data_IF_882208645518
#
_entry.id   IF_882208645518
#
_cell.length_a   1.000
_cell.length_b   1.000
_cell.length_c   1.000
_cell.angle_alpha   90.00
_cell.angle_beta   90.00
_cell.angle_gamma   90.00
#
_symmetry.space_group_name_H-M   'P 1'
#
loop_
_entity.id
_entity.type
_entity.pdbx_description
1 polymer ?
#
# COMPACT_ATOMS: atom_id res chain seq x y z
N UNK A 1 -7.89 -23.02 25.63
CA UNK A 1 -9.30 -22.16 25.29
C UNK A 1 -10.29 -22.71 26.50
N UNK A 2 -11.58 -21.73 26.78
CA UNK A 2 -12.33 -21.56 27.83
C UNK A 2 -13.37 -22.74 27.39
N UNK A 3 -13.78 -23.12 28.26
CA UNK A 3 -15.46 -23.83 27.60
C UNK A 3 -16.64 -23.54 28.22
N UNK A 4 -17.59 -23.70 27.85
CA UNK A 4 -18.84 -22.74 28.16
C UNK A 4 -19.51 -22.74 29.29
N UNK A 5 -19.08 -22.09 30.47
CA UNK A 5 -19.55 -22.01 31.50
C UNK A 5 -18.85 -21.46 32.47
N UNK A 6 -17.48 -21.89 31.85
CA UNK A 6 -16.40 -21.52 32.84
C UNK A 6 -16.17 -19.78 32.22
N UNK A 7 -15.51 -19.34 33.76
CA UNK A 7 -15.09 -17.90 34.49
C UNK A 7 -13.66 -18.05 34.49
N UNK A 8 -13.10 -16.74 34.01
CA UNK A 8 -11.61 -16.30 34.21
C UNK A 8 -11.31 -15.20 34.52
N UNK A 9 -10.69 -14.60 34.90
CA UNK A 9 -9.66 -13.29 35.48
C UNK A 9 -8.79 -12.38 35.09
N UNK A 10 -8.77 -11.85 34.13
CA UNK A 10 -7.56 -10.95 34.19
C UNK A 10 -7.10 -9.67 34.33
N UNK A 11 -5.77 -8.96 34.53
CA UNK A 11 -5.81 -7.61 34.72
C UNK A 11 -5.42 -6.90 33.44
N UNK A 12 -6.29 -6.19 32.59
CA UNK A 12 -5.77 -5.36 31.40
C UNK A 12 -5.91 -3.66 31.80
N UNK A 13 -5.39 -3.18 30.56
CA UNK A 13 -5.61 -1.38 30.83
C UNK A 13 -6.70 -1.01 29.48
N UNK A 14 -7.63 -0.31 29.95
CA UNK A 14 -8.78 0.02 29.38
C UNK A 14 -8.26 0.76 28.11
N UNK A 15 -8.23 0.32 26.95
CA UNK A 15 -7.99 1.19 25.78
C UNK A 15 -9.33 2.39 25.42
N UNK A 16 -10.06 2.40 25.53
CA UNK A 16 -11.14 3.91 25.53
C UNK A 16 -12.20 4.25 26.62
N UNK A 17 -12.78 5.24 26.40
CA UNK A 17 -13.56 5.87 27.21
C UNK A 17 -13.02 6.62 28.53
N UNK A 18 -13.99 6.69 29.67
CA UNK A 18 -13.61 8.43 30.64
C UNK A 18 -12.12 7.48 31.16
N UNK A 19 -12.08 6.01 31.59
CA UNK A 19 -11.47 5.69 32.35
C UNK A 19 -9.92 5.01 30.98
N UNK A 20 -9.65 5.50 30.09
CA UNK A 20 -8.65 5.22 29.65
C UNK A 20 -7.19 5.14 30.10
N UNK A 21 -6.35 4.03 29.88
CA UNK A 21 -5.54 3.99 30.27
C UNK A 21 -4.91 3.73 31.81
N UNK A 22 -5.92 3.11 32.40
CA UNK A 22 -6.12 2.77 33.76
C UNK A 22 -6.20 1.43 33.38
N UNK A 23 -5.80 0.44 34.80
CA UNK A 23 -5.88 -1.17 34.73
C UNK A 23 -7.16 -1.09 35.63
N UNK A 24 -7.81 -2.61 34.50
CA UNK A 24 -8.69 -2.62 34.82
C UNK A 24 -8.62 -4.12 35.06
N UNK A 25 -9.60 -5.56 36.58
CA UNK A 25 -9.57 -6.19 36.57
C UNK A 25 -10.68 -6.64 35.65
N UNK A 26 -10.53 -7.79 34.74
CA UNK A 26 -11.73 -7.73 34.25
C UNK A 26 -12.16 -9.40 34.20
N UNK A 27 -13.92 -9.53 34.69
CA UNK A 27 -13.78 -10.77 34.65
C UNK A 27 -14.84 -11.60 33.44
N UNK A 28 -14.54 -12.34 32.61
CA UNK A 28 -15.25 -13.48 32.06
C UNK A 28 -15.95 -13.99 31.97
N UNK A 29 -16.93 -14.21 31.63
CA UNK A 29 -18.02 -15.53 31.82
C UNK A 29 -17.80 -16.12 30.14
N UNK A 30 -18.30 -17.03 30.06
CA UNK A 30 -17.85 -17.68 28.65
C UNK A 30 -19.36 -18.63 28.55
N UNK A 31 -20.13 -17.56 28.25
CA UNK A 31 -21.79 -18.26 27.54
C UNK A 31 -21.81 -19.34 27.10
N UNK A 32 -21.38 -19.53 25.75
CA UNK A 32 -21.50 -20.61 24.87
C UNK A 32 -20.18 -20.01 23.88
N UNK A 33 -19.75 -21.76 23.31
CA UNK A 33 -18.68 -21.91 22.30
C UNK A 33 -19.55 -22.43 21.07
N UNK A 34 -19.39 -21.09 20.03
CA UNK A 34 -19.52 -21.97 19.14
C UNK A 34 -18.62 -22.62 17.78
N UNK A 35 -18.75 -23.54 17.43
CA UNK A 35 -17.82 -24.55 16.55
C UNK A 35 -18.81 -23.65 14.91
N UNK A 36 -17.65 -23.10 14.01
CA UNK A 36 -18.10 -22.78 13.41
C UNK A 36 -17.91 -24.16 11.77
N UNK A 37 -19.06 -24.52 11.75
CA UNK A 37 -19.53 -24.81 10.36
C UNK A 37 -18.89 -24.59 9.10
N UNK A 38 -18.24 -25.07 8.74
CA UNK A 38 -17.72 -24.61 7.17
C UNK A 38 -18.51 -25.53 6.24
N UNK A 39 -19.41 -25.11 5.03
CA UNK A 39 -19.78 -25.87 3.86
C UNK A 39 -18.92 -26.65 3.42
N UNK A 40 -19.43 -27.46 2.57
CA UNK A 40 -18.69 -28.56 2.01
C UNK A 40 -18.30 -27.59 0.12
N UNK A 41 -16.85 -28.19 0.12
CA UNK A 41 -16.52 -27.56 -1.45
C UNK A 41 -17.10 -28.53 -2.01
N UNK A 42 -18.20 -28.12 -3.01
CA UNK A 42 -18.89 -28.86 -3.77
C UNK A 42 -19.19 -27.85 -4.66
N UNK A 43 -20.06 -27.96 -5.95
CA UNK A 43 -20.82 -27.05 -6.83
C UNK A 43 -21.94 -26.14 -5.82
N UNK A 44 -22.80 -26.99 -5.26
CA UNK A 44 -23.48 -25.58 -4.61
C UNK A 44 -22.85 -24.82 -4.03
N UNK A 45 -21.91 -25.00 -3.46
CA UNK A 45 -20.88 -23.80 -2.24
C UNK A 45 -20.64 -23.08 -3.52
N UNK A 46 -20.24 -23.65 -4.58
CA UNK A 46 -19.32 -22.04 -5.95
C UNK A 46 -20.46 -21.96 -6.11
N UNK A 47 -21.73 -22.07 -6.64
CA UNK A 47 -22.85 -21.08 -7.24
C UNK A 47 -23.44 -20.42 -5.93
N UNK A 48 -23.63 -20.88 -4.44
CA UNK A 48 -23.66 -19.83 -3.83
C UNK A 48 -22.76 -18.71 -3.44
N UNK A 49 -21.76 -19.02 -3.60
CA UNK A 49 -20.86 -18.32 -3.12
C UNK A 49 -19.67 -17.24 -4.18
N UNK A 50 -20.19 -17.44 -5.15
CA UNK A 50 -19.68 -17.42 -6.55
C UNK A 50 -20.56 -16.97 -7.70
N UNK A 51 -20.02 -16.65 -9.02
CA UNK A 51 -20.89 -16.26 -10.26
C UNK A 51 -20.53 -17.95 -11.30
N UNK A 52 -19.95 -18.68 -10.44
CA UNK A 52 -18.94 -20.05 -10.91
C UNK A 52 -20.56 -20.47 -11.18
N UNK A 53 -20.73 -21.86 -11.98
CA UNK A 53 -21.83 -23.05 -11.32
C UNK A 53 -21.02 -24.32 -10.85
N UNK A 54 -19.79 -24.74 -11.10
CA UNK A 54 -18.86 -25.47 -10.54
C UNK A 54 -17.81 -25.12 -9.59
N UNK A 55 -17.57 -26.09 -9.39
CA UNK A 55 -16.34 -25.85 -7.86
C UNK A 55 -14.62 -25.70 -8.30
N UNK A 56 -15.07 -26.32 -10.14
CA UNK A 56 -13.51 -26.74 -10.97
C UNK A 56 -13.72 -25.07 -11.62
N UNK A 57 -14.50 -24.35 -11.88
CA UNK A 57 -14.56 -23.02 -12.60
C UNK A 57 -14.13 -22.19 -11.21
N UNK A 58 -14.31 -22.04 -10.28
CA UNK A 58 -14.27 -21.30 -9.24
C UNK A 58 -12.40 -21.75 -8.96
N UNK A 59 -12.74 -22.50 -8.39
CA UNK A 59 -10.47 -23.17 -8.25
C UNK A 59 -9.71 -22.60 -9.37
N UNK A 60 -10.25 -22.46 -11.20
CA UNK A 60 -9.54 -22.01 -11.92
C UNK A 60 -9.33 -20.72 -12.25
N UNK A 61 -10.58 -20.21 -11.36
CA UNK A 61 -10.50 -18.65 -11.44
C UNK A 61 -9.60 -17.75 -10.30
N UNK A 62 -10.14 -18.58 -9.50
CA UNK A 62 -9.09 -18.07 -8.05
C UNK A 62 -7.51 -18.42 -8.39
N UNK A 63 -6.99 -19.52 -8.67
CA UNK A 63 -5.68 -19.81 -9.56
C UNK A 63 -5.20 -18.90 -10.35
N UNK A 64 -6.39 -18.36 -11.16
CA UNK A 64 -5.61 -17.17 -12.22
C UNK A 64 -5.36 -15.58 -11.82
N UNK A 65 -6.51 -15.78 -10.51
CA UNK A 65 -6.29 -14.18 -9.98
C UNK A 65 -5.27 -14.39 -8.66
N UNK A 66 -5.13 -15.61 -8.45
CA UNK A 66 -3.76 -15.50 -7.18
C UNK A 66 -2.17 -15.81 -8.21
N UNK A 67 -2.30 -16.04 -9.72
CA UNK A 67 -1.25 -16.29 -10.52
C UNK A 67 -0.78 -14.48 -10.78
N UNK A 68 -1.84 -13.87 -10.90
CA UNK A 68 -1.74 -12.46 -11.47
C UNK A 68 -1.04 -11.13 -10.53
N UNK A 69 -1.93 -12.60 -9.32
CA UNK A 69 -1.37 -11.54 -8.35
C UNK A 69 0.32 -11.61 -7.73
N UNK A 70 0.51 -12.77 -7.77
CA UNK A 70 1.98 -13.32 -7.77
C UNK A 70 3.14 -12.77 -8.87
N UNK A 71 2.50 -12.80 -9.70
CA UNK A 71 3.43 -11.78 -10.49
C UNK A 71 3.72 -10.48 -10.92
N UNK A 72 2.85 -9.70 -10.10
CA UNK A 72 2.25 -8.28 -9.61
C UNK A 72 3.23 -7.97 -8.69
N UNK A 73 3.17 -9.22 -7.80
CA UNK A 73 4.07 -8.86 -6.48
C UNK A 73 5.88 -9.29 -6.51
N UNK A 74 5.69 -10.67 -7.72
CA UNK A 74 7.18 -10.20 -8.20
C UNK A 74 7.79 -9.49 -8.75
N UNK A 75 7.36 -8.56 -9.50
CA UNK A 75 7.54 -7.65 -10.50
C UNK A 75 8.02 -6.36 -9.76
N UNK A 76 6.81 -5.98 -8.45
CA UNK A 76 7.54 -5.10 -7.29
C UNK A 76 8.51 -5.06 -6.24
N UNK A 77 9.04 -6.77 -5.55
CA UNK A 77 9.99 -7.05 -5.07
C UNK A 77 11.29 -7.09 -6.08
N UNK A 78 11.36 -7.63 -7.51
CA UNK A 78 12.26 -7.08 -7.93
C UNK A 78 13.01 -6.32 -8.68
N UNK A 79 11.84 -5.00 -8.53
CA UNK A 79 12.25 -3.42 -8.68
C UNK A 79 12.55 -3.32 -7.50
N UNK A 80 12.29 -3.30 -6.41
CA UNK A 80 12.73 -2.67 -4.71
C UNK A 80 13.55 -3.43 -4.65
N UNK A 81 14.36 -4.58 -4.98
CA UNK A 81 15.52 -5.55 -4.83
C UNK A 81 16.78 -4.74 -6.12
N UNK A 82 16.02 -4.81 -6.83
CA UNK A 82 16.90 -3.50 -8.49
C UNK A 82 17.42 -2.34 -7.54
N UNK A 83 16.45 -1.21 -7.29
CA UNK A 83 16.79 0.01 -6.42
C UNK A 83 17.51 -0.31 -5.47
N UNK A 84 17.43 -0.77 -4.31
CA UNK A 84 18.35 -1.34 -3.51
C UNK A 84 19.58 -1.82 -3.58
N UNK A 85 19.79 -2.92 -4.45
CA UNK A 85 21.47 -2.90 -5.09
C UNK A 85 22.24 -1.67 -6.04
N UNK A 86 21.03 -0.53 -7.01
CA UNK A 86 21.94 0.75 -7.20
C UNK A 86 22.11 1.66 -5.81
N UNK A 87 21.45 1.18 -5.08
CA UNK A 87 21.71 2.09 -3.43
C UNK A 87 23.11 1.76 -2.88
N UNK A 88 23.60 0.79 -3.07
CA UNK A 88 24.90 -0.27 -2.32
C UNK A 88 25.89 0.04 -2.76
N UNK A 89 26.42 0.85 -1.30
CA UNK A 89 27.81 1.74 -1.07
C UNK A 89 27.35 3.27 -1.91
N UNK A 90 26.28 3.68 -1.65
CA UNK A 90 26.00 4.88 -2.31
C UNK A 90 25.72 5.69 -1.07
N UNK A 91 26.02 7.18 -0.73
CA UNK A 91 25.58 7.68 0.54
C UNK A 91 24.97 8.99 -0.33
N UNK A 92 23.45 9.05 -0.43
CA UNK A 92 22.31 9.91 -1.38
C UNK A 92 22.11 10.90 0.10
N UNK A 93 22.32 11.95 0.02
CA UNK A 93 22.24 13.09 0.69
C UNK A 93 20.96 13.28 0.71
N UNK A 94 19.56 13.32 1.51
CA UNK A 94 18.46 13.62 1.31
C UNK A 94 18.27 15.10 1.64
N UNK A 95 17.76 16.13 0.90
CA UNK A 95 17.62 17.51 1.66
C UNK A 95 16.48 17.60 2.40
N UNK A 96 17.15 18.15 3.79
CA UNK A 96 16.44 18.48 4.85
C UNK A 96 14.83 19.19 4.83
N UNK A 97 14.73 19.95 3.92
CA UNK A 97 14.01 20.84 3.91
C UNK A 97 13.14 20.00 3.06
N UNK A 98 13.04 19.60 1.89
CA UNK A 98 12.03 18.48 1.31
C UNK A 98 11.17 17.46 2.20
N UNK A 99 12.52 16.82 2.59
CA UNK A 99 12.18 15.71 3.98
C UNK A 99 10.86 16.24 5.08
N UNK A 100 11.22 17.21 5.29
CA UNK A 100 10.38 17.40 6.21
C UNK A 100 8.72 18.03 6.09
N UNK A 101 8.77 18.57 4.48
CA UNK A 101 8.16 18.85 4.12
C UNK A 101 7.12 17.53 4.02
N UNK A 102 7.95 16.80 3.56
CA UNK A 102 7.29 15.15 2.85
C UNK A 102 6.62 14.32 4.10
N UNK A 103 7.62 14.32 5.41
CA UNK A 103 7.17 13.79 6.19
C UNK A 103 6.17 14.62 6.89
N UNK A 104 5.52 15.91 6.79
CA UNK A 104 4.51 16.12 7.49
C UNK A 104 3.02 15.88 6.81
N UNK A 105 3.21 15.84 5.03
CA UNK A 105 2.12 15.61 4.26
C UNK A 105 1.77 13.88 4.72
N UNK A 106 2.84 13.25 4.70
CA UNK A 106 2.77 11.61 5.16
C UNK A 106 1.69 11.64 6.31
N UNK A 107 2.33 12.26 7.26
CA UNK A 107 1.12 12.06 8.46
C UNK A 107 -0.08 12.57 8.37
N UNK A 108 -0.49 13.77 7.60
CA UNK A 108 -1.77 14.02 7.40
C UNK A 108 -2.46 12.97 6.58
N UNK A 109 -1.88 12.18 6.15
CA UNK A 109 -2.33 10.93 5.82
C UNK A 109 -2.74 9.64 6.35
N UNK A 110 -1.48 9.24 7.29
CA UNK A 110 -1.67 8.74 9.07
C UNK A 110 -2.79 8.54 9.86
N UNK A 111 -3.00 10.28 9.80
CA UNK A 111 -3.67 10.99 11.42
C UNK A 111 -4.25 12.03 10.94
N UNK A 112 -5.73 12.09 11.61
CA UNK A 112 -6.33 13.52 11.10
C UNK A 112 -5.57 14.38 11.72
N UNK A 113 -4.98 14.36 13.26
CA UNK A 113 -4.12 15.62 13.41
C UNK A 113 -2.49 15.08 14.09
N UNK A 114 -1.69 15.35 12.84
CA UNK A 114 -0.19 15.61 12.48
C UNK A 114 0.50 15.49 13.59
N UNK A 115 -0.20 16.69 14.37
CA UNK A 115 0.58 17.35 15.99
C UNK A 115 0.37 16.44 16.58
N UNK A 116 -0.33 15.66 16.59
CA UNK A 116 -0.98 14.53 17.99
C UNK A 116 -0.29 12.93 17.52
N UNK A 117 0.47 12.83 16.02
CA UNK A 117 0.82 11.78 16.14
C UNK A 117 1.65 10.78 17.27
N UNK A 118 1.86 9.80 17.05
CA UNK A 118 2.90 9.38 18.12
C UNK A 118 4.12 9.31 17.78
N UNK A 119 5.02 8.76 18.91
CA UNK A 119 6.39 8.90 18.16
C UNK A 119 7.05 7.55 16.80
N UNK A 120 6.15 6.62 16.95
CA UNK A 120 6.28 5.40 16.55
C UNK A 120 5.69 5.77 14.72
N UNK A 121 4.38 6.45 14.76
CA UNK A 121 4.38 7.08 13.85
C UNK A 121 5.18 8.29 13.08
N UNK A 122 5.21 9.47 13.58
CA UNK A 122 6.50 9.97 13.20
C UNK A 122 7.89 9.20 12.63
N UNK A 123 8.13 8.02 13.33
CA UNK A 123 9.56 7.45 12.65
C UNK A 123 9.09 6.48 11.42
N UNK A 124 7.98 6.15 11.70
CA UNK A 124 7.86 5.34 10.75
C UNK A 124 7.48 6.33 9.66
N UNK A 125 7.04 7.72 9.26
CA UNK A 125 6.76 8.96 8.27
C UNK A 125 8.09 9.01 7.69
N UNK A 126 9.16 9.45 8.84
CA UNK A 126 10.44 9.21 8.49
C UNK A 126 11.07 8.62 7.54
N UNK A 127 10.76 7.62 7.95
CA UNK A 127 11.68 6.26 7.43
C UNK A 127 11.29 6.06 6.14
N UNK A 128 9.95 6.06 6.03
CA UNK A 128 9.11 6.09 4.54
C UNK A 128 9.58 6.87 3.72
N UNK A 129 9.44 8.52 3.90
CA UNK A 129 9.76 9.56 3.10
C UNK A 129 10.99 9.29 2.92
N UNK A 130 12.29 9.07 3.99
CA UNK A 130 13.53 9.21 3.51
C UNK A 130 13.96 8.10 2.61
N UNK A 131 13.51 7.10 2.73
CA UNK A 131 13.53 5.72 1.78
C UNK A 131 12.77 5.92 0.25
N UNK A 132 12.13 6.98 0.12
CA UNK A 132 10.76 7.26 -0.79
C UNK A 132 12.32 7.97 -2.09
N UNK A 133 12.01 9.02 -1.09
CA UNK A 133 13.30 10.34 -1.42
C UNK A 133 14.53 9.59 -2.07
N UNK A 134 15.39 8.61 -1.43
CA UNK A 134 16.79 8.12 -1.77
C UNK A 134 16.39 7.36 -3.28
N UNK A 135 15.29 6.46 -3.10
CA UNK A 135 14.53 5.71 -4.65
C UNK A 135 14.50 6.79 -5.61
N UNK A 136 13.90 7.82 -5.29
CA UNK A 136 13.59 8.59 -6.25
C UNK A 136 15.17 9.29 -7.26
N UNK A 137 15.70 9.87 -6.07
CA UNK A 137 17.27 10.27 -6.59
C UNK A 137 17.86 9.73 -7.59
N UNK A 138 18.25 8.14 -7.01
CA UNK A 138 18.71 7.41 -7.65
C UNK A 138 18.11 6.92 -9.06
N UNK A 139 16.36 6.52 -8.93
CA UNK A 139 15.51 6.53 -10.47
C UNK A 139 16.22 7.91 -11.23
N UNK A 140 15.53 9.19 -10.79
CA UNK A 140 16.35 10.32 -11.82
C UNK A 140 17.77 10.02 -11.99
N UNK A 141 18.72 9.60 -11.55
CA UNK A 141 20.29 9.91 -11.99
C UNK A 141 20.54 8.29 -12.85
N UNK A 142 19.42 8.03 -12.81
CA UNK A 142 19.69 6.38 -13.69
C UNK A 142 18.62 6.66 -14.76
N UNK A 143 18.12 7.23 -14.85
CA UNK A 143 17.27 8.03 -16.25
C UNK A 143 17.45 8.79 -17.07
N UNK A 144 18.68 9.79 -16.37
CA UNK A 144 19.43 10.91 -16.85
C UNK A 144 20.91 10.12 -17.19
N UNK A 145 21.12 9.53 -16.65
CA UNK A 145 22.49 8.51 -17.59
C UNK A 145 22.30 7.28 -18.65
N UNK A 146 20.56 6.62 -18.27
CA UNK A 146 20.81 6.03 -19.51
C UNK A 146 19.89 7.03 -21.21
N UNK A 147 19.95 8.53 -20.67
CA UNK A 147 19.18 9.13 -21.84
C UNK A 147 17.84 8.77 -22.22
N UNK A 148 17.47 8.92 -21.21
CA UNK A 148 15.57 8.15 -20.96
C UNK A 148 15.11 9.45 -21.95
N UNK A 149 14.47 9.26 -22.73
CA UNK A 149 13.41 10.14 -23.63
C UNK A 149 11.86 10.12 -23.50
N UNK A 150 10.86 10.76 -22.49
CA UNK A 150 9.64 10.62 -22.70
C UNK A 150 9.13 11.50 -23.76
N UNK A 151 8.25 10.98 -23.82
CA UNK A 151 7.44 11.73 -25.44
C UNK A 151 6.00 11.53 -24.37
N UNK A 152 5.01 12.76 -24.93
CA UNK A 152 4.10 13.03 -25.35
C UNK A 152 3.03 11.83 -24.58
N UNK A 153 2.73 11.01 -25.67
CA UNK A 153 2.76 9.62 -25.75
C UNK A 153 2.60 8.95 -23.99
N UNK A 154 3.89 9.02 -24.12
CA UNK A 154 4.06 8.52 -22.55
C UNK A 154 3.53 8.70 -21.69
N UNK A 155 3.44 9.69 -20.94
CA UNK A 155 2.76 10.77 -19.97
C UNK A 155 1.35 10.48 -20.73
N UNK A 156 0.95 10.83 -21.25
CA UNK A 156 -1.04 10.25 -21.88
C UNK A 156 -1.14 9.44 -21.05
N UNK A 157 -0.66 8.15 -21.65
CA UNK A 157 -0.97 6.66 -21.60
C UNK A 157 -0.79 6.30 -19.96
N UNK A 158 0.55 6.87 -19.01
CA UNK A 158 0.54 6.75 -17.54
C UNK A 158 -0.74 7.31 -16.87
N UNK A 159 -0.72 8.72 -17.35
CA UNK A 159 -2.34 9.51 -16.71
C UNK A 159 -3.35 9.22 -17.01
N UNK A 160 -3.60 8.02 -18.21
CA UNK A 160 -4.83 7.82 -18.40
C UNK A 160 -4.92 6.26 -17.72
N UNK A 161 -3.52 5.78 -17.21
CA UNK A 161 -4.08 4.31 -16.68
C UNK A 161 -4.08 4.54 -15.17
N UNK A 162 -3.26 5.86 -14.61
CA UNK A 162 -3.88 6.26 -13.01
C UNK A 162 -5.47 6.52 -13.13
N UNK A 163 -6.00 7.24 -13.74
CA UNK A 163 -7.07 7.44 -13.92
C UNK A 163 -8.38 6.69 -13.89
N UNK A 164 -7.79 5.49 -14.93
CA UNK A 164 -8.73 4.60 -15.32
C UNK A 164 -8.94 3.43 -13.67
N UNK A 165 -7.60 3.07 -12.85
CA UNK A 165 -7.23 3.04 -11.66
C UNK A 165 -8.22 3.60 -10.42
N UNK A 166 -8.52 4.55 -10.56
CA UNK A 166 -9.53 5.58 -9.56
C UNK A 166 -10.86 5.58 -10.28
N UNK A 167 -11.20 4.77 -11.41
CA UNK A 167 -12.36 4.89 -11.99
C UNK A 167 -12.81 6.34 -12.36
N UNK A 168 -12.19 6.80 -12.98
CA UNK A 168 -11.86 8.55 -13.37
C UNK A 168 -11.81 8.36 -14.78
N UNK A 169 -12.58 9.44 -15.18
CA UNK A 169 -12.57 9.62 -16.87
C UNK A 169 -11.16 10.22 -17.05
N UNK A 170 -9.89 9.11 -17.92
CA UNK A 170 -9.02 9.96 -18.65
C UNK A 170 -8.25 12.03 -19.26
N UNK A 171 -9.74 11.77 -19.81
CA UNK A 171 -9.30 13.31 -20.05
C UNK A 171 -9.84 14.48 -19.40
N UNK A 172 -10.27 13.89 -18.42
CA UNK A 172 -11.05 15.00 -17.02
C UNK A 172 -9.65 14.80 -16.50
N UNK A 173 -9.47 14.02 -15.98
CA UNK A 173 -7.91 13.57 -14.61
C UNK A 173 -7.23 14.32 -15.37
N UNK A 174 -6.59 14.39 -16.74
CA UNK A 174 -4.90 14.94 -17.45
C UNK A 174 -5.76 16.39 -17.76
N UNK A 175 -6.70 16.91 -17.69
CA UNK A 175 -6.93 18.47 -17.75
C UNK A 175 -6.67 18.71 -16.71
N UNK A 176 -6.98 18.35 -15.22
CA UNK A 176 -6.76 18.85 -13.60
C UNK A 176 -5.39 18.88 -13.36
N UNK A 177 -4.61 17.56 -14.04
CA UNK A 177 -3.33 17.53 -13.71
C UNK A 177 -2.27 18.71 -14.38
N UNK A 178 -2.55 19.06 -15.36
CA UNK A 178 -2.02 20.01 -16.28
C UNK A 178 -2.62 21.26 -15.59
N UNK A 179 -4.07 21.94 -15.15
CA UNK A 179 -4.44 22.63 -14.34
C UNK A 179 -3.85 23.33 -13.11
N UNK A 180 -3.47 21.97 -12.46
CA UNK A 180 -2.82 22.20 -11.34
C UNK A 180 -1.06 22.45 -11.42
N UNK A 181 -0.34 22.48 -12.33
CA UNK A 181 0.76 22.41 -12.56
C UNK A 181 1.74 21.57 -12.70
N UNK A 182 1.01 20.15 -12.12
CA UNK A 182 1.58 19.04 -12.12
C UNK A 182 2.26 17.93 -12.96
N UNK A 183 1.96 18.41 -14.68
CA UNK A 183 2.57 17.88 -15.69
C UNK A 183 4.27 17.36 -15.32
N UNK A 184 4.89 18.27 -15.07
CA UNK A 184 6.76 18.09 -14.68
C UNK A 184 6.52 16.76 -13.86
N UNK A 185 5.89 16.70 -12.96
CA UNK A 185 6.44 15.50 -11.91
C UNK A 185 5.66 14.07 -12.60
N UNK A 186 4.29 13.99 -13.99
CA UNK A 186 4.11 13.06 -14.41
C UNK A 186 5.14 12.83 -15.49
N UNK A 187 5.50 13.57 -16.06
CA UNK A 187 6.76 13.41 -17.23
C UNK A 187 8.24 13.08 -15.87
N UNK A 188 8.69 13.47 -14.89
CA UNK A 188 9.13 12.82 -14.07
C UNK A 188 9.26 11.60 -13.81
N UNK A 189 7.92 11.09 -13.32
CA UNK A 189 7.94 9.86 -13.17
C UNK A 189 7.63 8.65 -13.99
N UNK A 190 7.49 9.20 -15.29
CA UNK A 190 7.40 8.65 -16.38
C UNK A 190 8.90 8.66 -16.61
N UNK A 191 10.06 8.89 -16.66
CA UNK A 191 10.79 9.38 -16.91
C UNK A 191 11.83 7.62 -16.08
N UNK A 192 11.48 7.78 -15.07
CA UNK A 192 11.76 6.90 -13.61
C UNK A 192 11.62 5.52 -13.89
N UNK A 193 10.30 5.44 -14.20
CA UNK A 193 9.54 4.32 -14.50
C UNK A 193 10.55 3.87 -16.01
N UNK A 194 10.25 4.66 -17.30
CA UNK A 194 11.14 4.12 -18.07
C UNK A 194 12.88 3.96 -17.93
N UNK A 195 13.70 4.40 -16.97
CA UNK A 195 14.56 4.14 -16.81
C UNK A 195 15.08 3.40 -16.23
N UNK A 196 14.02 2.77 -15.26
CA UNK A 196 14.29 0.96 -14.44
C UNK A 196 13.48 -0.45 -15.59
N UNK A 197 13.23 0.12 -16.70
CA UNK A 197 12.41 -0.78 -17.74
C UNK A 197 13.92 -0.63 -18.33
N UNK A 198 14.29 0.08 -18.58
CA UNK A 198 15.94 0.10 -19.81
C UNK A 198 17.30 -0.39 -19.00
N UNK A 199 17.12 -0.21 -17.21
CA UNK A 199 18.47 -0.65 -16.83
C UNK A 199 18.29 -2.19 -16.24
#
# INVERSE_FOLDING_TARGET
GLSAGEETTFEGTLEAGEHEGQKATVKVKVNSVKAEELPELNDEFASEASEFDTLDELKADIRKAAAQDAEGRQATEARDAFIAKLQEGLEIPVPKGVKANMVEEQLKGMTPDPEKATKEQKAQAEETVEKDLRDQMVLDALAEKLDVQVSQSDVFNFLASIAQQYGMDPNNFIQAIIKNGQLGSAVQEVGRSKGLLAG
#
